data_IF_017684384403
#
_entry.id   IF_017684384403
#
_cell.length_a   1.000
_cell.length_b   1.000
_cell.length_c   1.000
_cell.angle_alpha   90.00
_cell.angle_beta   90.00
_cell.angle_gamma   90.00
#
_symmetry.space_group_name_H-M   'P 1'
#
loop_
_entity.id
_entity.type
_entity.pdbx_description
1 polymer ?
#
# COMPACT_ATOMS: atom_id res chain seq x y z
N UNK A 1 -6.33 10.20 11.87
CA UNK A 1 -4.95 11.21 11.78
C UNK A 1 -3.78 10.27 12.68
N UNK A 2 -2.54 10.55 12.43
CA UNK A 2 -1.26 9.82 13.64
C UNK A 2 -1.20 8.27 13.08
N UNK A 3 -2.40 8.02 12.34
CA UNK A 3 -2.30 6.28 11.76
C UNK A 3 -0.92 6.38 10.27
N UNK A 4 -0.77 5.30 10.84
CA UNK A 4 0.54 4.72 9.41
C UNK A 4 0.07 4.05 8.76
N UNK A 5 0.08 3.94 7.19
CA UNK A 5 0.02 2.83 6.25
C UNK A 5 0.76 2.48 5.37
N UNK A 6 0.78 1.50 5.35
CA UNK A 6 1.76 0.82 4.27
C UNK A 6 0.67 0.62 2.85
N UNK A 7 1.55 1.17 1.46
CA UNK A 7 0.99 0.91 0.42
C UNK A 7 1.75 -0.23 -0.41
N UNK A 8 1.25 -1.23 -0.76
CA UNK A 8 1.95 -1.90 -2.05
C UNK A 8 1.59 -1.68 -3.14
N UNK A 9 2.05 -1.18 -4.07
CA UNK A 9 1.58 -0.87 -5.51
C UNK A 9 1.42 0.56 -5.79
N UNK A 10 1.64 1.10 -6.71
CA UNK A 10 1.78 2.20 -7.02
C UNK A 10 0.55 2.52 -9.18
N UNK A 11 1.50 1.68 -9.42
CA UNK A 11 0.38 2.04 -11.13
C UNK A 11 0.00 1.13 -11.00
N UNK A 12 -1.19 1.58 -12.22
CA UNK A 12 -2.35 1.09 -12.49
C UNK A 12 -2.15 -0.37 -12.83
N UNK A 13 -1.24 -1.39 -12.97
CA UNK A 13 -0.91 -2.55 -13.25
C UNK A 13 0.26 -2.75 -12.95
N UNK A 14 0.43 -4.11 -12.46
CA UNK A 14 2.21 -4.81 -13.24
C UNK A 14 3.04 -4.67 -14.17
N UNK A 15 4.15 -4.16 -13.83
CA UNK A 15 5.09 -4.47 -15.11
C UNK A 15 5.12 -3.23 -16.00
N UNK A 16 4.54 -1.80 -15.18
CA UNK A 16 4.61 -0.51 -15.82
C UNK A 16 4.43 0.26 -14.77
N UNK A 17 4.89 1.79 -14.99
CA UNK A 17 4.34 3.03 -14.32
C UNK A 17 3.75 3.78 -14.94
N UNK A 18 2.43 3.33 -15.33
CA UNK A 18 1.45 4.10 -16.04
C UNK A 18 0.52 4.23 -14.66
N UNK A 19 0.40 5.49 -14.27
CA UNK A 19 -0.51 6.30 -13.64
C UNK A 19 -2.17 6.88 -13.76
N UNK A 20 -2.19 6.87 -14.78
CA UNK A 20 -3.64 6.76 -15.14
C UNK A 20 -4.59 6.20 -14.95
N UNK A 21 -5.10 7.11 -14.14
CA UNK A 21 -6.29 6.25 -13.53
C UNK A 21 -6.05 5.05 -12.41
N UNK A 22 -4.67 5.57 -11.60
CA UNK A 22 -4.20 4.30 -10.65
C UNK A 22 -5.25 4.17 -9.52
N UNK A 23 -5.64 3.28 -8.53
CA UNK A 23 -6.19 3.15 -7.67
C UNK A 23 -5.47 3.72 -6.22
N UNK A 24 -4.18 4.08 -6.37
CA UNK A 24 -3.43 4.38 -5.26
C UNK A 24 -3.00 6.10 -5.26
N UNK A 25 -3.56 6.62 -6.86
CA UNK A 25 -3.71 7.71 -6.53
C UNK A 25 -4.94 8.43 -5.78
N UNK A 26 -6.12 7.89 -5.67
CA UNK A 26 -7.46 8.12 -5.12
C UNK A 26 -7.15 7.63 -3.61
N UNK A 27 -6.49 6.39 -3.14
CA UNK A 27 -6.44 5.84 -2.03
C UNK A 27 -5.02 6.82 -1.06
N UNK A 28 -4.32 7.47 -1.47
CA UNK A 28 -2.68 8.15 -1.31
C UNK A 28 -3.81 10.02 -1.10
N UNK A 29 -4.98 10.31 -1.74
CA UNK A 29 -5.58 11.68 -1.69
C UNK A 29 -6.58 11.03 -0.39
N UNK A 30 -7.19 10.21 -0.31
CA UNK A 30 -8.08 9.88 0.93
C UNK A 30 -7.05 9.89 2.61
N UNK A 31 -5.96 9.30 2.47
CA UNK A 31 -5.21 8.99 3.59
C UNK A 31 -4.42 10.24 3.75
N UNK A 32 -3.60 11.11 2.91
CA UNK A 32 -3.00 12.08 3.07
C UNK A 32 -3.75 13.33 3.70
N UNK A 33 -4.96 13.65 3.02
CA UNK A 33 -5.96 14.69 2.90
C UNK A 33 -6.61 14.15 4.70
N UNK A 34 -6.58 13.02 4.94
CA UNK A 34 -6.84 13.12 6.43
C UNK A 34 -5.90 13.29 7.78
N UNK A 35 -4.40 13.25 7.49
CA UNK A 35 -3.81 13.71 8.10
C UNK A 35 -2.70 12.12 8.29
N UNK A 36 -3.07 10.69 7.37
CA UNK A 36 -2.42 10.01 7.78
C UNK A 36 -0.90 9.67 7.26
N UNK A 37 -0.13 9.11 7.31
CA UNK A 37 1.06 8.87 6.94
C UNK A 37 1.37 7.84 6.32
N UNK A 38 1.43 7.55 5.03
CA UNK A 38 2.00 6.72 4.30
C UNK A 38 3.65 6.37 4.01
N UNK A 39 3.23 4.88 4.15
CA UNK A 39 5.26 4.23 3.37
C UNK A 39 4.98 3.59 2.19
N UNK A 40 5.30 4.06 1.20
CA UNK A 40 4.80 3.09 -0.24
C UNK A 40 5.74 2.47 -0.85
N UNK A 41 5.52 0.85 -1.26
CA UNK A 41 6.71 0.52 -2.18
C UNK A 41 5.92 0.61 -3.79
N UNK A 42 6.49 0.18 -4.89
CA UNK A 42 6.60 -0.16 -6.32
C UNK A 42 7.59 -0.96 -6.70
N UNK A 43 8.30 -1.32 -7.25
CA UNK A 43 8.99 -1.92 -8.57
C UNK A 43 9.67 -1.17 -8.75
N UNK A 44 8.68 -0.06 -9.55
CA UNK A 44 9.30 0.75 -11.01
C UNK A 44 8.54 1.85 -10.88
N UNK A 45 7.59 2.24 -10.36
CA UNK A 45 6.37 2.95 -10.77
C UNK A 45 7.02 4.65 -9.53
N UNK A 46 7.77 4.18 -8.79
CA UNK A 46 8.12 5.44 -7.52
C UNK A 46 7.97 6.69 -8.41
N UNK A 47 9.03 6.72 -9.54
CA UNK A 47 9.55 8.50 -9.85
C UNK A 47 8.45 8.87 -10.61
N UNK A 48 7.37 8.33 -11.08
CA UNK A 48 6.39 9.21 -12.02
C UNK A 48 5.26 9.08 -11.51
N UNK A 49 5.47 8.21 -9.74
CA UNK A 49 3.83 8.88 -8.86
C UNK A 49 4.81 9.99 -8.13
N UNK A 50 5.89 9.92 -7.92
CA UNK A 50 6.31 11.54 -7.47
C UNK A 50 5.49 12.66 -8.70
N UNK A 51 5.95 12.95 -9.55
CA UNK A 51 5.40 13.47 -11.33
C UNK A 51 4.05 13.50 -11.14
N UNK A 52 3.41 12.84 -10.68
CA UNK A 52 1.75 12.80 -10.59
C UNK A 52 1.13 13.47 -9.17
N UNK A 53 1.90 13.19 -8.35
CA UNK A 53 1.47 13.49 -7.19
C UNK A 53 1.68 14.92 -6.83
N UNK A 54 2.61 15.35 -7.60
CA UNK A 54 2.86 16.96 -7.80
C UNK A 54 1.38 17.66 -8.06
N UNK A 55 1.37 16.82 -9.09
CA UNK A 55 -0.45 17.66 -9.94
C UNK A 55 -1.35 17.68 -8.88
N UNK A 56 -1.09 15.88 -8.40
CA UNK A 56 -2.79 15.89 -7.66
C UNK A 56 -2.77 16.76 -6.30
N UNK A 57 -1.54 17.36 -5.53
CA UNK A 57 -2.09 18.36 -4.58
C UNK A 57 -1.28 19.20 -4.66
N UNK A 58 -1.00 19.75 -5.82
CA UNK A 58 -0.57 21.42 -6.28
C UNK A 58 -1.46 22.32 -5.37
N UNK A 59 -2.58 22.09 -4.67
CA UNK A 59 -3.53 22.65 -3.85
C UNK A 59 -2.89 22.67 -2.59
N UNK A 60 -1.99 21.72 -1.78
CA UNK A 60 -1.87 21.26 -0.60
C UNK A 60 -0.44 20.69 -0.64
N UNK A 61 0.57 20.61 -1.38
CA UNK A 61 1.98 20.42 -1.12
C UNK A 61 2.57 19.70 -0.25
N UNK A 62 2.56 20.64 0.73
CA UNK A 62 2.85 20.04 2.14
C UNK A 62 2.31 18.53 2.95
N UNK A 63 1.77 18.08 2.26
CA UNK A 63 0.83 16.64 2.48
C UNK A 63 1.27 15.92 1.80
N UNK A 64 2.41 15.75 1.01
CA UNK A 64 2.99 15.13 0.63
C UNK A 64 4.45 14.48 1.35
N UNK A 65 4.75 15.83 2.50
CA UNK A 65 5.85 15.27 3.32
C UNK A 65 5.93 14.00 4.27
N UNK A 66 4.37 13.86 4.62
CA UNK A 66 3.67 12.56 5.33
C UNK A 66 3.91 11.20 4.29
N UNK A 67 4.21 11.09 2.99
CA UNK A 67 4.38 10.15 2.10
C UNK A 67 5.82 9.95 1.99
N UNK A 68 6.24 8.65 2.35
CA UNK A 68 7.69 8.01 2.35
C UNK A 68 7.49 7.15 1.02
N UNK A 69 8.66 7.04 0.53
CA UNK A 69 9.04 5.82 -0.43
C UNK A 69 10.21 4.74 0.15
N UNK A 70 9.92 3.36 -0.15
CA UNK A 70 10.89 2.35 0.62
C UNK A 70 11.89 1.89 -0.37
N UNK A 71 13.13 1.30 -0.61
CA UNK A 71 13.77 0.50 -1.27
C UNK A 71 12.94 -0.25 -2.50
N UNK A 72 12.84 -0.22 -4.20
CA UNK A 72 12.22 -1.01 -4.49
C UNK A 72 12.38 -2.27 -4.69
N UNK A 73 13.50 -2.79 -3.54
CA UNK A 73 14.13 -4.45 -3.96
C UNK A 73 13.72 -4.99 -2.36
N UNK A 74 12.92 -4.18 -1.62
CA UNK A 74 12.15 -4.82 -0.42
C UNK A 74 10.56 -4.03 -0.01
N UNK A 75 9.65 -4.93 -0.38
CA UNK A 75 8.20 -4.40 -0.14
C UNK A 75 8.44 -4.41 1.62
N UNK A 76 8.83 -5.55 2.13
CA UNK A 76 8.41 -5.38 3.56
C UNK A 76 9.02 -4.61 4.21
N UNK A 77 10.16 -3.29 4.25
CA UNK A 77 10.45 -2.37 4.30
C UNK A 77 9.29 -1.35 5.06
N UNK A 78 8.18 -1.46 3.93
CA UNK A 78 7.42 -0.40 3.72
C UNK A 78 6.48 -0.86 4.97
N UNK A 79 6.59 -2.27 5.59
CA UNK A 79 5.11 -2.45 6.57
C UNK A 79 6.09 -2.58 8.28
N UNK A 80 7.03 -1.61 8.60
CA UNK A 80 7.87 -1.36 9.40
C UNK A 80 7.07 -0.56 10.43
N UNK A 81 6.17 -0.75 11.05
CA UNK A 81 5.22 0.29 12.37
C UNK A 81 4.11 0.32 11.37
N UNK A 82 3.66 -0.03 10.56
CA UNK A 82 2.43 -0.09 9.82
C UNK A 82 0.86 -0.36 10.68
N UNK A 83 0.03 0.64 10.63
CA UNK A 83 -1.10 0.19 11.16
C UNK A 83 -2.39 -1.05 10.26
N UNK A 84 -1.63 -0.56 9.56
CA UNK A 84 -2.40 -1.10 8.45
C UNK A 84 -1.99 -1.45 7.08
N UNK A 85 -1.57 -2.65 6.60
CA UNK A 85 -0.84 -2.82 4.49
C UNK A 85 -2.35 -2.64 3.45
N UNK A 86 -2.07 -1.90 3.26
CA UNK A 86 -3.22 -1.72 1.48
C UNK A 86 -2.46 -2.36 0.51
N UNK A 87 -2.77 -3.15 -0.73
CA UNK A 87 -2.59 -3.46 -1.88
C UNK A 87 -2.96 -2.91 -2.55
N UNK A 88 -2.73 -2.64 -3.78
CA UNK A 88 -3.53 -1.71 -4.99
C UNK A 88 -3.27 -2.87 -6.45
N UNK A 89 -1.86 -3.15 -6.46
CA UNK A 89 -1.48 -3.24 -7.16
C UNK A 89 -0.76 -5.18 -7.15
N UNK A 90 -1.42 -5.88 -8.36
CA UNK A 90 -0.77 -7.46 -8.01
C UNK A 90 0.38 -7.71 -8.89
N UNK A 91 1.50 -7.15 -8.28
CA UNK A 91 3.03 -7.47 -8.58
C UNK A 91 3.44 -9.01 -7.91
N UNK A 92 3.86 -9.52 -8.88
CA UNK A 92 5.07 -11.00 -8.03
C UNK A 92 5.36 -10.86 -7.04
N UNK A 93 6.18 -9.80 -6.45
CA UNK A 93 6.70 -9.65 -5.45
C UNK A 93 6.05 -9.87 -3.85
N UNK A 94 4.48 -9.21 -4.23
CA UNK A 94 3.43 -9.32 -3.18
C UNK A 94 2.88 -10.40 -2.77
N UNK A 95 2.58 -11.50 -4.05
CA UNK A 95 1.70 -12.69 -3.75
C UNK A 95 2.28 -13.84 -2.68
N UNK A 96 3.31 -13.90 -2.26
CA UNK A 96 4.20 -15.15 -1.42
C UNK A 96 5.07 -14.01 -0.01
N UNK A 97 4.10 -12.99 1.02
CA UNK A 97 5.16 -12.65 1.54
C UNK A 97 4.86 -13.57 3.27
N UNK A 98 6.60 -13.30 3.86
CA UNK A 98 6.74 -14.05 4.87
C UNK A 98 5.73 -13.65 5.69
N UNK A 99 4.87 -13.57 6.48
CA UNK A 99 3.83 -13.64 6.96
C UNK A 99 4.39 -13.57 8.62
N UNK A 100 4.93 -14.52 8.82
CA UNK A 100 6.15 -13.95 10.36
C UNK A 100 6.75 -12.54 10.17
N UNK A 101 7.41 -12.35 9.48
CA UNK A 101 7.97 -11.15 8.96
C UNK A 101 7.12 -10.17 9.26
N UNK A 102 5.96 -10.00 8.41
CA UNK A 102 4.95 -9.46 8.58
C UNK A 102 4.50 -8.90 9.70
N UNK A 103 4.52 -9.70 10.15
CA UNK A 103 3.58 -9.73 11.69
C UNK A 103 4.23 -8.91 12.65
N UNK A 104 5.38 -9.40 12.47
CA UNK A 104 6.52 -8.97 13.22
C UNK A 104 6.93 -7.07 12.68
N UNK A 105 6.61 -6.94 11.66
CA UNK A 105 6.98 -5.31 11.50
C UNK A 105 5.72 -4.72 11.35
N UNK A 106 4.59 -5.35 11.69
CA UNK A 106 3.60 -4.40 11.55
C UNK A 106 2.63 -4.00 12.95
N UNK A 107 2.67 -3.28 13.17
CA UNK A 107 2.06 -2.63 14.66
C UNK A 107 1.07 -3.16 14.77
N UNK A 108 0.09 -3.64 13.57
CA UNK A 108 -1.30 -4.06 13.82
C UNK A 108 -1.23 -4.92 12.42
N UNK A 109 -1.14 -6.35 12.68
CA UNK A 109 -1.36 -7.25 11.28
C UNK A 109 -3.04 -7.10 10.46
N UNK A 110 -2.94 -5.95 9.90
CA UNK A 110 -3.67 -5.51 9.01
C UNK A 110 -3.86 -5.38 7.77
N UNK A 111 -4.68 -6.15 6.65
CA UNK A 111 -4.48 -6.48 5.20
C UNK A 111 -5.50 -5.99 4.79
N UNK A 112 -5.61 -4.86 3.75
CA UNK A 112 -6.86 -4.55 2.77
C UNK A 112 -6.43 -4.70 1.56
N UNK A 113 -6.87 -5.76 0.62
CA UNK A 113 -6.47 -6.30 -0.19
C UNK A 113 -7.37 -5.70 -1.37
N UNK A 114 -6.89 -4.98 -2.63
CA UNK A 114 -7.68 -4.44 -3.52
C UNK A 114 -7.50 -5.56 -4.85
N UNK A 115 -6.39 -6.40 -4.52
CA UNK A 115 -6.53 -7.13 -6.14
C UNK A 115 -6.77 -8.74 -5.41
N UNK A 116 -6.93 -8.88 -4.22
CA UNK A 116 -7.27 -10.69 -4.03
C UNK A 116 -6.51 -11.02 -4.15
N UNK A 117 -4.91 -10.78 -3.66
CA UNK A 117 -3.84 -11.70 -3.94
C UNK A 117 -3.59 -13.02 -2.81
N UNK A 118 -4.42 -13.13 -1.67
CA UNK A 118 -4.38 -13.63 -0.61
C UNK A 118 -5.52 -14.63 -0.31
N UNK A 119 -5.46 -16.06 0.27
CA UNK A 119 -6.72 -16.69 0.25
C UNK A 119 -7.35 -15.91 2.06
N UNK A 120 -8.09 -15.53 2.61
CA UNK A 120 -8.83 -15.44 3.54
C UNK A 120 -8.35 -16.25 4.32
N UNK A 121 -8.80 -17.95 4.55
CA UNK A 121 -8.26 -18.55 5.38
C UNK A 121 -6.55 -18.97 5.96
N UNK A 122 -6.25 -18.90 4.39
CA UNK A 122 -4.40 -19.23 5.56
C UNK A 122 -4.63 -17.49 6.02
N UNK A 123 -5.29 -16.41 5.61
CA UNK A 123 -4.65 -15.04 6.74
C UNK A 123 -5.58 -15.07 7.95
N UNK A 124 -6.50 -15.64 8.08
CA UNK A 124 -7.32 -15.95 9.45
C UNK A 124 -6.70 -17.20 10.12
N UNK A 125 -5.90 -17.91 9.50
CA UNK A 125 -5.23 -19.11 10.39
C UNK A 125 -3.57 -18.22 10.98
N UNK A 126 -2.90 -17.33 10.22
CA UNK A 126 -1.83 -16.58 10.65
C UNK A 126 -1.72 -15.23 11.50
N UNK A 127 -3.28 -15.43 12.08
CA UNK A 127 -3.81 -14.25 12.87
C UNK A 127 -3.60 -13.02 12.71
N UNK A 128 -3.63 -12.51 10.78
CA UNK A 128 -4.03 -11.10 10.21
C UNK A 128 -5.26 -11.05 9.99
N UNK A 129 -5.48 -9.99 10.16
CA UNK A 129 -7.16 -9.46 9.62
C UNK A 129 -7.16 -8.97 8.46
N UNK A 130 -7.54 -9.74 7.42
CA UNK A 130 -7.80 -9.37 5.92
C UNK A 130 -8.88 -9.34 5.31
N UNK A 131 -9.15 -8.27 4.83
CA UNK A 131 -10.15 -7.73 3.84
C UNK A 131 -9.94 -7.69 2.31
N UNK A 132 -10.79 -8.31 1.61
CA UNK A 132 -10.81 -8.19 -0.08
C UNK A 132 -10.99 -7.28 -0.24
N UNK A 133 -11.27 -6.54 -1.08
CA UNK A 133 -11.73 -5.18 -1.86
C UNK A 133 -12.42 -5.87 -2.62
N UNK A 134 -13.82 -5.77 -3.08
CA UNK A 134 -14.62 -6.59 -3.85
C UNK A 134 -15.42 -7.51 -3.93
N UNK A 135 -14.59 -8.78 -3.06
CA UNK A 135 -15.21 -9.97 -2.19
C UNK A 135 -16.02 -9.78 -1.34
N UNK A 136 -16.95 -10.57 -0.88
CA UNK A 136 -18.06 -10.92 -0.31
C UNK A 136 -17.45 -11.53 0.93
N UNK A 137 -17.36 -10.46 2.23
CA UNK A 137 -16.79 -11.44 3.31
C UNK A 137 -17.25 -12.36 3.78
N UNK A 138 -16.60 -13.57 3.99
CA UNK A 138 -17.46 -14.67 4.30
C UNK A 138 -16.42 -15.55 4.99
#
# INVERSE_FOLDING_TARGET
AGRTFALWGLAFKPNTDDMREAPSRVVLDVLLRAGARVVAHDPIAIEETRRVLKLDFADAPALLDKLRFVSAKDPMEALAGADALIIVTEWKAYRSPNLERLKGLMKTPVIFDGRNLYEPGTMKAAGIVYQGIGRNSQ
#
